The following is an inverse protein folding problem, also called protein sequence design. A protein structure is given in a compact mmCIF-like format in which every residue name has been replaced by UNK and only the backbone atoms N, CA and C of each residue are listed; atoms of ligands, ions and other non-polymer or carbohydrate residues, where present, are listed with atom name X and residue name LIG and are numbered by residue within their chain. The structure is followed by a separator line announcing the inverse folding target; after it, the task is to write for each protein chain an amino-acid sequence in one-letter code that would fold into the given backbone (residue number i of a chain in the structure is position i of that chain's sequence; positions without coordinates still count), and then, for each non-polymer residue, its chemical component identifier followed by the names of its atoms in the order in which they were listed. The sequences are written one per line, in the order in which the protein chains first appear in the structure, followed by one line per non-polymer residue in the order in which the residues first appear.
data_IF_416404607898
#
_entry.id   IF_416404607898
#
_cell.length_a   1.000
_cell.length_b   1.000
_cell.length_c   1.000
_cell.angle_alpha   90.00
_cell.angle_beta   90.00
_cell.angle_gamma   90.00
#
_symmetry.space_group_name_H-M   'P 1'
#
loop_
_entity.id
_entity.type
_entity.pdbx_description
1 polymer ?
#
# COMPACT_ATOMS: atom_id res chain seq x y z
N UNK A 1 -22.20 -32.14 -5.19
CA UNK A 1 -21.37 -31.51 -6.41
C UNK A 1 -20.26 -31.07 -5.91
N UNK A 2 -19.39 -32.04 -6.29
CA UNK A 2 -18.06 -32.14 -6.39
C UNK A 2 -17.29 -30.41 -6.43
N UNK A 3 -16.29 -29.97 -4.96
CA UNK A 3 -15.62 -28.80 -4.89
C UNK A 3 -14.59 -29.20 -5.26
N UNK A 4 -13.77 -30.56 -6.38
CA UNK A 4 -12.66 -30.44 -6.65
C UNK A 4 -12.62 -30.74 -7.93
N UNK A 5 -12.46 -29.60 -8.54
CA UNK A 5 -11.78 -29.34 -10.05
C UNK A 5 -11.77 -27.88 -10.46
N UNK A 6 -10.98 -27.35 -9.99
CA UNK A 6 -9.92 -26.14 -10.49
C UNK A 6 -8.52 -27.03 -10.22
N UNK A 7 -7.80 -27.87 -11.18
CA UNK A 7 -6.63 -27.68 -11.09
C UNK A 7 -6.42 -27.03 -11.88
N UNK A 8 -5.40 -26.14 -11.35
CA UNK A 8 -4.12 -25.43 -12.34
C UNK A 8 -3.44 -25.95 -13.60
N UNK A 9 -4.28 -26.38 -14.17
CA UNK A 9 -3.90 -27.06 -15.16
C UNK A 9 -3.79 -25.36 -16.52
N UNK A 10 -2.62 -25.52 -16.62
CA UNK A 10 -1.74 -24.86 -17.35
C UNK A 10 -1.87 -22.86 -17.93
N UNK A 11 -1.45 -22.18 -16.80
CA UNK A 11 -1.95 -20.56 -17.44
C UNK A 11 -1.10 -20.54 -18.45
N UNK A 12 -1.24 -20.86 -19.95
CA UNK A 12 -0.56 -20.32 -20.97
C UNK A 12 -0.70 -19.22 -21.14
N UNK A 13 0.76 -18.54 -21.19
CA UNK A 13 1.37 -17.16 -22.06
C UNK A 13 0.97 -17.23 -23.00
N UNK A 14 0.91 -16.65 -24.02
CA UNK A 14 1.18 -17.10 -25.73
C UNK A 14 1.64 -14.97 -26.20
N UNK A 15 3.05 -15.15 -26.83
CA UNK A 15 3.85 -14.55 -27.40
C UNK A 15 2.77 -13.69 -28.47
N UNK A 16 3.15 -12.16 -28.43
CA UNK A 16 2.37 -11.18 -29.38
C UNK A 16 3.07 -11.14 -30.59
N UNK A 17 4.44 -11.45 -31.04
CA UNK A 17 4.72 -11.80 -32.43
C UNK A 17 4.73 -13.32 -33.17
N UNK A 18 4.99 -14.33 -32.37
CA UNK A 18 4.79 -15.54 -33.22
C UNK A 18 3.57 -16.36 -32.26
N UNK A 19 3.07 -15.60 -32.04
CA UNK A 19 1.74 -16.73 -31.16
C UNK A 19 2.03 -17.87 -30.78
N UNK A 20 3.12 -18.42 -30.18
CA UNK A 20 3.49 -18.64 -29.45
C UNK A 20 3.44 -19.01 -27.44
N UNK A 21 2.52 -20.34 -27.36
CA UNK A 21 2.47 -20.47 -25.89
C UNK A 21 4.05 -20.69 -25.16
N UNK A 22 3.90 -20.41 -24.02
CA UNK A 22 4.87 -20.00 -23.17
C UNK A 22 4.34 -20.37 -21.65
N UNK A 23 5.27 -21.00 -20.68
CA UNK A 23 5.45 -20.81 -19.24
C UNK A 23 6.25 -19.94 -18.58
N UNK A 24 5.53 -18.73 -17.78
CA UNK A 24 6.82 -17.73 -17.41
C UNK A 24 7.26 -18.38 -16.03
N UNK A 25 7.10 -20.01 -15.44
CA UNK A 25 7.14 -20.60 -14.23
C UNK A 25 7.62 -21.67 -14.83
N UNK A 26 7.63 -22.61 -15.01
CA UNK A 26 7.90 -24.14 -15.36
C UNK A 26 9.15 -24.08 -16.49
N UNK A 27 8.64 -23.41 -17.30
CA UNK A 27 9.63 -23.09 -18.57
C UNK A 27 11.00 -21.51 -18.55
N UNK A 28 10.28 -20.59 -18.10
CA UNK A 28 11.68 -19.74 -18.25
C UNK A 28 11.87 -19.43 -16.80
N UNK A 29 11.74 -20.18 -15.54
CA UNK A 29 11.79 -19.74 -14.02
C UNK A 29 11.57 -18.57 -13.24
N UNK A 30 10.74 -18.04 -13.86
CA UNK A 30 10.37 -16.75 -13.07
C UNK A 30 9.06 -17.46 -11.60
N UNK A 31 9.80 -16.80 -10.53
CA UNK A 31 8.95 -17.11 -9.25
C UNK A 31 7.64 -17.18 -9.81
N UNK A 32 6.61 -16.36 -10.50
CA UNK A 32 5.54 -16.03 -9.90
C UNK A 32 5.37 -15.67 -11.83
N UNK A 33 4.00 -15.98 -12.15
CA UNK A 33 3.50 -15.12 -13.38
C UNK A 33 3.50 -13.50 -13.37
N UNK A 34 3.83 -12.83 -14.21
CA UNK A 34 4.11 -11.83 -14.03
C UNK A 34 3.46 -10.71 -15.67
N UNK A 35 2.85 -9.70 -15.04
CA UNK A 35 2.47 -8.86 -16.55
C UNK A 35 2.98 -7.10 -16.59
N UNK A 36 2.29 -6.28 -16.95
CA UNK A 36 2.34 -5.19 -17.14
C UNK A 36 1.18 -4.11 -16.74
N UNK A 37 1.31 -2.52 -16.74
CA UNK A 37 0.41 -1.69 -16.30
C UNK A 37 1.32 -0.14 -16.87
N UNK A 38 0.28 0.69 -17.64
CA UNK A 38 0.77 1.61 -17.80
C UNK A 38 -0.36 3.13 -17.69
N UNK A 39 -0.28 3.65 -17.11
CA UNK A 39 -1.01 5.23 -17.15
C UNK A 39 -0.28 6.33 -17.54
N UNK A 40 -0.82 7.14 -18.57
CA UNK A 40 -0.26 7.90 -19.33
C UNK A 40 -0.13 9.54 -18.31
N UNK A 41 -1.07 9.92 -17.75
CA UNK A 41 -0.72 10.88 -16.85
C UNK A 41 -1.66 10.58 -15.50
N UNK A 42 -1.13 10.27 -14.06
CA UNK A 42 -1.39 9.97 -13.32
C UNK A 42 -2.03 11.09 -12.41
N UNK A 43 -1.83 12.46 -12.74
CA UNK A 43 -2.47 13.59 -12.20
C UNK A 43 -3.48 13.97 -13.11
N UNK A 44 -4.35 13.29 -14.53
CA UNK A 44 -5.51 13.42 -15.24
C UNK A 44 -7.01 12.61 -14.48
N UNK A 45 -7.68 13.43 -13.84
CA UNK A 45 -8.74 12.71 -13.29
C UNK A 45 -9.83 13.41 -13.31
N UNK A 46 -10.92 12.84 -13.12
CA UNK A 46 -12.36 13.61 -13.15
C UNK A 46 -12.55 13.81 -11.75
N UNK A 47 -11.68 13.20 -10.62
CA UNK A 47 -12.20 13.52 -9.20
C UNK A 47 -11.65 14.78 -8.67
N UNK A 48 -12.81 15.16 -7.88
CA UNK A 48 -12.40 16.47 -7.14
C UNK A 48 -11.62 16.48 -6.18
N UNK A 49 -11.12 17.36 -5.78
CA UNK A 49 -10.15 17.44 -4.41
C UNK A 49 -11.29 17.43 -2.99
N UNK A 50 -10.84 16.57 -1.98
CA UNK A 50 -11.83 16.41 -1.24
C UNK A 50 -11.46 15.14 -0.16
N UNK A 51 -11.44 14.88 1.05
CA UNK A 51 -11.18 15.00 2.15
C UNK A 51 -11.14 12.60 2.13
N UNK A 52 -11.89 12.44 0.97
CA UNK A 52 -11.93 11.06 1.04
C UNK A 52 -10.99 10.59 0.72
N UNK A 53 -10.20 9.15 0.73
CA UNK A 53 -9.24 8.86 0.58
C UNK A 53 -9.21 8.10 -1.45
N UNK A 54 -10.58 8.13 -1.81
CA UNK A 54 -10.29 8.28 -3.12
C UNK A 54 -10.77 9.27 -4.27
N UNK A 55 -10.66 10.46 -3.17
CA UNK A 55 -10.50 11.91 -4.15
C UNK A 55 -8.86 12.57 -4.27
N UNK A 56 -8.60 13.41 -4.47
CA UNK A 56 -7.56 14.29 -4.26
C UNK A 56 -7.22 14.82 -2.91
N UNK A 57 -6.30 14.79 -2.07
CA UNK A 57 -5.64 15.47 -0.86
C UNK A 57 -5.80 16.73 -0.90
N UNK A 58 -5.16 17.21 -2.17
CA UNK A 58 -4.38 18.39 -2.81
C UNK A 58 -4.64 18.01 -4.45
N UNK A 59 -4.04 19.30 -4.42
CA UNK A 59 -4.38 19.65 -6.27
C UNK A 59 -2.72 19.24 -6.72
N UNK A 60 -2.79 18.71 -8.15
CA UNK A 60 -1.63 17.92 -8.23
C UNK A 60 -1.55 18.32 -10.23
N UNK A 61 -0.41 18.69 -10.26
CA UNK A 61 -0.16 18.77 -11.86
C UNK A 61 1.56 17.74 -12.10
N UNK A 62 1.60 17.43 -13.74
CA UNK A 62 2.32 16.91 -13.50
C UNK A 62 3.82 17.25 -13.28
N UNK A 63 4.91 16.57 -12.51
CA UNK A 63 5.59 16.52 -11.85
C UNK A 63 5.51 16.97 -10.23
N UNK A 64 4.07 16.67 -9.72
CA UNK A 64 4.45 16.63 -8.36
C UNK A 64 3.96 15.46 -7.75
N UNK A 65 3.67 14.44 -8.93
CA UNK A 65 3.23 12.85 -8.74
C UNK A 65 4.75 12.19 -8.59
N UNK A 66 5.28 11.63 -7.91
CA UNK A 66 6.87 11.56 -7.81
C UNK A 66 7.43 9.61 -8.11
N UNK A 67 5.92 9.07 -7.51
CA UNK A 67 6.02 7.82 -7.29
C UNK A 67 4.61 7.17 -7.47
N UNK A 68 4.43 5.77 -7.39
CA UNK A 68 3.12 5.06 -7.02
C UNK A 68 3.53 3.65 -6.28
N UNK A 69 2.71 3.69 -5.04
CA UNK A 69 2.64 2.27 -4.92
C UNK A 69 1.57 1.27 -4.73
N UNK A 70 2.00 0.29 -5.23
CA UNK A 70 1.42 -0.97 -5.58
C UNK A 70 0.64 -1.78 -4.58
N UNK A 71 -0.77 -2.16 -4.40
CA UNK A 71 -0.99 -2.53 -3.00
C UNK A 71 -1.61 -4.10 -2.97
N UNK A 72 -1.36 -4.82 -2.92
CA UNK A 72 -1.70 -6.31 -3.05
C UNK A 72 -2.87 -6.00 -1.61
N UNK A 73 -3.77 -6.68 -2.25
CA UNK A 73 -5.30 -7.56 -1.74
C UNK A 73 -4.82 -8.96 -0.92
N UNK A 74 -4.99 -9.12 0.13
CA UNK A 74 -4.48 -10.23 0.87
C UNK A 74 -5.89 -11.09 1.37
N UNK A 75 -6.77 -11.63 0.80
CA UNK A 75 -7.69 -13.23 1.23
C UNK A 75 -8.00 -13.10 2.71
N UNK A 76 -8.35 -12.70 2.96
CA UNK A 76 -8.84 -13.29 4.67
C UNK A 76 -9.56 -14.62 4.79
N UNK A 77 -8.42 -15.13 5.15
CA UNK A 77 -8.42 -16.80 5.26
C UNK A 77 -8.15 -17.00 6.74
N UNK A 78 -9.28 -17.54 7.29
CA UNK A 78 -8.97 -17.27 9.31
C UNK A 78 -9.90 -19.04 9.66
N UNK A 79 -8.92 -20.22 9.69
CA UNK A 79 -9.09 -21.62 9.85
C UNK A 79 -9.25 -21.91 11.16
N UNK A 80 -8.43 -21.03 12.35
CA UNK A 80 -9.04 -21.01 13.63
C UNK A 80 -10.09 -20.03 13.94
N UNK A 81 -11.30 -20.29 14.15
CA UNK A 81 -12.43 -19.81 14.81
C UNK A 81 -11.69 -18.72 15.97
N UNK A 82 -10.72 -19.80 17.04
CA UNK A 82 -10.26 -19.02 18.18
C UNK A 82 -9.68 -18.25 18.08
N UNK A 83 -8.85 -17.56 16.79
CA UNK A 83 -8.06 -16.71 16.52
C UNK A 83 -8.66 -15.35 15.69
N UNK A 84 -9.78 -15.53 15.38
CA UNK A 84 -10.28 -14.86 14.74
C UNK A 84 -11.59 -14.37 15.34
N UNK A 85 -12.04 -13.10 14.92
CA UNK A 85 -13.36 -12.77 15.80
C UNK A 85 -13.72 -11.14 14.34
N UNK A 86 -14.94 -11.30 14.11
CA UNK A 86 -15.51 -10.61 13.00
C UNK A 86 -15.93 -9.02 14.11
N UNK A 87 -16.15 -7.88 13.97
CA UNK A 87 -17.01 -6.78 14.66
C UNK A 87 -16.53 -6.18 16.06
N UNK A 88 -15.13 -6.92 16.37
CA UNK A 88 -14.00 -6.42 17.72
C UNK A 88 -13.66 -5.51 17.61
N UNK A 89 -13.58 -4.53 16.29
CA UNK A 89 -13.10 -2.99 16.81
C UNK A 89 -14.67 -2.26 16.31
N UNK A 90 -15.52 -2.82 16.09
CA UNK A 90 -16.92 -1.92 16.14
C UNK A 90 -16.96 -0.11 16.72
N UNK A 91 -16.23 -0.20 18.17
CA UNK A 91 -16.04 1.17 18.80
C UNK A 91 -15.02 1.89 17.74
N UNK A 92 -14.24 0.89 16.75
CA UNK A 92 -13.28 2.20 16.50
C UNK A 92 -13.89 2.39 14.55
N UNK A 93 -13.31 2.85 13.95
CA UNK A 93 -13.47 3.45 12.41
C UNK A 93 -14.22 2.66 11.42
N UNK A 94 -14.20 1.08 11.71
CA UNK A 94 -14.24 0.08 11.03
C UNK A 94 -15.77 -0.19 11.20
N UNK A 95 -16.29 0.13 12.39
CA UNK A 95 -17.70 -0.45 12.82
C UNK A 95 -17.92 -1.74 12.84
N UNK A 96 -19.14 -1.92 12.36
CA UNK A 96 -19.24 -3.78 11.66
C UNK A 96 -18.29 -4.33 11.17
N UNK A 97 -17.63 -3.65 10.30
CA UNK A 97 -16.84 -3.97 9.08
C UNK A 97 -15.25 -4.10 9.76
N UNK A 98 -14.81 -4.09 10.90
CA UNK A 98 -14.08 -4.34 11.44
C UNK A 98 -13.82 -6.02 12.27
N UNK A 99 -12.47 -6.40 12.07
CA UNK A 99 -12.32 -7.67 12.75
C UNK A 99 -10.73 -7.56 14.21
N UNK A 100 -10.56 -8.81 14.49
CA UNK A 100 -9.52 -9.17 14.97
C UNK A 100 -8.34 -9.07 14.44
N UNK A 101 -7.95 -8.53 12.76
CA UNK A 101 -7.17 -8.30 11.99
C UNK A 101 -7.10 -6.58 12.09
N UNK A 102 -8.25 -5.98 11.68
CA UNK A 102 -8.12 -4.81 11.61
C UNK A 102 -9.31 -3.51 12.72
N UNK A 103 -8.92 -2.60 12.98
CA UNK A 103 -10.24 -1.75 13.68
C UNK A 103 -10.70 -0.84 12.49
N UNK A 104 -10.52 -1.14 11.02
CA UNK A 104 -10.59 -0.25 10.17
C UNK A 104 -11.58 -1.07 9.49
N UNK A 105 -12.53 -0.16 8.27
CA UNK A 105 -13.02 -1.79 7.21
C UNK A 105 -12.22 -1.95 5.81
N UNK A 106 -10.97 -1.54 6.20
CA UNK A 106 -9.62 -2.52 5.34
C UNK A 106 -9.03 -3.68 5.70
N UNK A 107 -9.28 -4.47 4.99
CA UNK A 107 -8.60 -5.53 5.50
C UNK A 107 -7.33 -6.15 4.94
N UNK A 108 -6.85 -6.82 5.66
CA UNK A 108 -4.95 -7.62 5.21
C UNK A 108 -4.69 -6.71 4.17
N UNK A 109 -3.67 -6.46 4.18
CA UNK A 109 -2.62 -6.03 2.52
C UNK A 109 -1.07 -5.91 2.41
N UNK A 110 -0.58 -6.49 1.33
CA UNK A 110 0.53 -6.29 1.01
C UNK A 110 1.15 -5.33 -0.04
N UNK A 111 2.73 -4.34 0.33
CA UNK A 111 2.94 -3.81 -0.68
C UNK A 111 3.81 -4.95 -1.62
N UNK A 112 3.35 -4.88 -3.13
CA UNK A 112 3.49 -5.26 -4.01
C UNK A 112 4.99 -5.05 -4.52
N UNK A 113 5.14 -2.84 -4.52
CA UNK A 113 6.33 -2.54 -4.31
C UNK A 113 6.17 -1.15 -4.68
N UNK A 114 6.83 -0.25 -5.35
CA UNK A 114 7.00 1.58 -5.84
C UNK A 114 7.85 1.36 -6.93
N UNK A 115 6.99 2.45 -8.02
CA UNK A 115 7.44 2.60 -9.09
C UNK A 115 7.58 4.47 -9.78
N UNK A 116 8.58 4.46 -9.91
CA UNK A 116 8.88 6.01 -10.44
C UNK A 116 7.61 6.37 -11.30
N UNK A 117 7.49 8.13 -10.92
CA UNK A 117 6.37 8.64 -12.04
C UNK A 117 7.28 9.55 -12.85
N UNK A 118 7.41 9.82 -14.62
CA UNK A 118 7.78 10.55 -15.14
C UNK A 118 7.66 12.12 -15.10
N UNK A 119 8.23 13.24 -15.50
CA UNK A 119 8.08 14.20 -15.06
C UNK A 119 6.85 14.60 -16.04
N UNK A 120 6.32 14.43 -16.97
CA UNK A 120 5.06 14.12 -17.75
C UNK A 120 3.70 13.59 -17.27
N UNK A 121 4.33 13.04 -15.53
CA UNK A 121 2.78 12.52 -15.05
C UNK A 121 2.60 11.21 -15.82
N UNK A 122 3.81 10.00 -16.05
CA UNK A 122 3.46 8.60 -16.84
C UNK A 122 4.21 8.17 -15.70
N UNK A 123 3.76 6.50 -16.06
CA UNK A 123 4.58 5.63 -15.19
C UNK A 123 4.34 4.53 -16.20
N UNK A 124 4.98 3.35 -16.05
CA UNK A 124 4.89 2.00 -16.57
C UNK A 124 5.52 1.06 -15.48
N UNK A 125 5.10 -0.32 -15.36
CA UNK A 125 5.67 -1.30 -14.51
C UNK A 125 5.54 -2.66 -15.23
N UNK A 126 6.69 -3.55 -14.48
CA UNK A 126 5.93 -5.04 -14.50
C UNK A 126 5.90 -5.01 -12.95
N UNK A 127 4.85 -6.00 -12.74
CA UNK A 127 4.91 -6.79 -11.54
C UNK A 127 3.98 -8.10 -11.71
N UNK A 128 3.60 -8.83 -10.41
CA UNK A 128 2.82 -10.08 -10.32
C UNK A 128 1.52 -9.62 -10.90
N UNK A 129 0.62 -11.01 -12.10
CA UNK A 129 0.31 -11.43 -12.36
C UNK A 129 -0.95 -12.24 -11.39
N UNK A 130 -2.57 -12.35 -11.73
CA UNK A 130 -3.37 -13.19 -11.34
C UNK A 130 -2.97 -12.68 -9.54
N UNK A 131 -2.95 -11.53 -9.89
CA UNK A 131 -3.18 -11.01 -8.22
C UNK A 131 -3.83 -9.69 -7.93
N UNK A 132 -4.69 -9.93 -7.07
CA UNK A 132 -5.83 -8.81 -7.06
C UNK A 132 -4.93 -7.17 -5.90
N UNK A 133 -4.97 -6.83 -6.69
CA UNK A 133 -4.16 -5.26 -6.49
C UNK A 133 -4.63 -4.00 -6.61
N UNK A 134 -4.31 -2.70 -6.05
CA UNK A 134 -4.59 -1.54 -6.61
C UNK A 134 -3.72 -0.34 -6.66
N UNK A 135 -3.70 0.78 -6.53
CA UNK A 135 -2.78 1.91 -7.21
C UNK A 135 -2.35 3.14 -6.37
N UNK A 136 -2.00 4.08 -5.58
CA UNK A 136 -1.85 4.99 -4.74
C UNK A 136 -0.86 5.81 -5.78
N UNK A 137 -1.46 6.46 -6.38
CA UNK A 137 -0.24 8.33 -6.61
C UNK A 137 0.48 9.01 -4.94
N UNK A 138 1.42 9.06 -5.56
CA UNK A 138 2.44 9.26 -4.25
C UNK A 138 3.12 11.06 -4.75
N UNK A 139 2.91 11.94 -3.31
CA UNK A 139 3.66 12.85 -3.54
C UNK A 139 5.37 13.02 -3.58
N UNK A 140 5.61 14.45 -3.44
CA UNK A 140 6.93 14.58 -3.04
C UNK A 140 7.94 13.87 -1.66
N UNK A 141 6.41 13.54 -0.80
CA UNK A 141 6.81 12.72 0.67
C UNK A 141 6.47 11.64 0.39
N UNK A 142 6.25 10.94 -0.10
CA UNK A 142 5.92 9.10 -0.70
C UNK A 142 4.48 9.14 0.35
N UNK A 143 3.57 10.50 0.34
CA UNK A 143 2.16 9.60 0.82
C UNK A 143 1.43 9.77 -0.45
N UNK A 144 0.48 9.00 0.12
CA UNK A 144 -0.83 8.92 -1.06
C UNK A 144 -1.51 10.41 -0.85
N UNK A 145 -1.71 11.06 -2.28
CA UNK A 145 -2.72 12.19 -2.56
C UNK A 145 -4.04 11.52 -2.46
N UNK A 146 -3.70 10.13 -3.60
CA UNK A 146 -5.16 9.15 -3.95
C UNK A 146 -4.80 7.78 -4.15
N UNK A 147 -5.97 7.22 -3.87
CA UNK A 147 -5.87 5.37 -4.31
C UNK A 147 -6.98 5.53 -4.82
N UNK A 148 -6.73 4.37 -5.63
CA UNK A 148 -7.56 4.00 -6.74
C UNK A 148 -8.44 2.61 -5.81
N UNK A 149 -9.36 2.58 -5.23
CA UNK A 149 -9.90 1.82 -4.14
C UNK A 149 -10.77 0.81 -5.58
N UNK A 150 -10.13 -0.07 -6.19
CA UNK A 150 -10.34 -1.12 -6.77
C UNK A 150 -9.82 -2.18 -6.63
N UNK A 151 -10.45 -3.73 -6.72
CA UNK A 151 -9.55 -4.62 -7.58
C UNK A 151 -9.02 -4.66 -9.11
N UNK A 152 -8.00 -4.41 -9.40
CA UNK A 152 -7.57 -4.67 -10.58
C UNK A 152 -6.92 -6.07 -10.11
N UNK A 153 -6.46 -6.64 -11.80
CA UNK A 153 -5.83 -8.10 -11.68
C UNK A 153 -4.94 -7.73 -13.09
N UNK A 154 -4.18 -8.30 -13.75
CA UNK A 154 -3.60 -8.65 -15.00
C UNK A 154 -3.57 -10.28 -15.19
N UNK A 155 -3.52 -10.60 -16.40
CA UNK A 155 -3.30 -12.00 -17.03
C UNK A 155 -1.89 -12.06 -16.98
N UNK A 156 -1.36 -13.37 -16.58
CA UNK A 156 0.21 -13.84 -17.42
C UNK A 156 0.43 -12.95 -18.53
N UNK A 157 1.42 -12.40 -18.63
CA UNK A 157 2.01 -11.79 -19.99
C UNK A 157 1.27 -10.12 -20.42
N UNK A 158 0.01 -10.06 -19.47
CA UNK A 158 -0.87 -9.08 -20.53
C UNK A 158 -0.55 -7.77 -20.01
N UNK A 159 -0.64 -6.71 -20.61
CA UNK A 159 -0.17 -5.32 -20.52
C UNK A 159 -1.53 -4.61 -20.66
N UNK A 160 -1.51 -3.94 -19.07
CA UNK A 160 -2.73 -2.76 -19.52
C UNK A 160 -2.17 -1.20 -19.21
N UNK A 161 -3.25 -0.25 -19.82
CA UNK A 161 -3.34 0.83 -19.99
C UNK A 161 -4.39 1.39 -19.79
N UNK A 162 -4.09 2.94 -19.21
CA UNK A 162 -5.02 3.98 -19.11
C UNK A 162 -4.85 5.52 -19.30
N UNK A 163 -5.81 6.58 -19.61
CA UNK A 163 -5.29 7.74 -20.06
C UNK A 163 -5.06 8.48 -18.66
N UNK A 164 -5.40 8.01 -17.33
CA UNK A 164 -5.36 8.95 -16.05
C UNK A 164 -6.20 7.91 -15.30
N UNK A 165 -5.78 8.82 -13.50
CA UNK A 165 -6.52 8.71 -12.88
C UNK A 165 -7.81 8.61 -12.80
N UNK A 166 -8.53 7.75 -13.15
CA UNK A 166 -9.84 7.74 -13.51
C UNK A 166 -10.39 9.11 -13.62
N UNK A 167 -9.93 8.81 -14.96
CA UNK A 167 -10.01 10.16 -16.15
C UNK A 167 -11.59 9.85 -16.55
N UNK A 168 -11.77 8.64 -16.56
CA UNK A 168 -13.24 8.12 -17.32
C UNK A 168 -12.97 7.33 -18.68
N UNK A 169 -11.48 7.15 -18.87
CA UNK A 169 -11.95 6.37 -20.66
C UNK A 169 -11.73 4.98 -20.31
N UNK A 170 -11.84 4.20 -19.43
CA UNK A 170 -12.37 3.16 -19.55
C UNK A 170 -14.09 3.21 -18.77
N UNK A 171 -14.33 4.10 -18.34
CA UNK A 171 -15.88 3.85 -18.09
C UNK A 171 -17.02 4.82 -19.37
N UNK A 172 -16.42 6.06 -19.47
CA UNK A 172 -17.52 6.37 -20.44
C UNK A 172 -16.60 7.57 -21.20
N UNK A 173 -15.63 8.00 -21.10
CA UNK A 173 -15.19 8.86 -22.05
C UNK A 173 -14.24 8.70 -23.27
N UNK A 174 -13.70 8.80 -24.72
CA UNK A 174 -12.70 8.36 -24.84
C UNK A 174 -11.33 8.18 -24.37
N UNK A 175 -10.62 7.85 -24.88
CA UNK A 175 -9.01 7.39 -24.52
C UNK A 175 -8.45 9.19 -25.26
N UNK A 176 -7.51 10.11 -24.74
CA UNK A 176 -7.33 11.21 -24.86
C UNK A 176 -5.58 10.83 -25.58
N UNK A 177 -5.18 11.21 -27.05
CA UNK A 177 -4.20 11.52 -27.89
C UNK A 177 -3.24 11.61 -26.57
N UNK A 178 -2.43 11.09 -25.89
CA UNK A 178 -1.07 11.55 -25.28
C UNK A 178 -0.03 10.81 -25.74
N UNK A 179 1.37 11.87 -25.89
CA UNK A 179 2.33 11.24 -25.88
C UNK A 179 3.12 11.43 -24.77
N UNK A 180 3.93 9.64 -24.12
CA UNK A 180 4.04 9.75 -23.07
C UNK A 180 5.73 9.42 -22.94
N UNK A 181 6.31 9.48 -22.16
CA UNK A 181 7.31 9.46 -21.71
C UNK A 181 7.59 7.71 -21.25
N UNK A 182 6.82 7.22 -20.21
CA UNK A 182 6.72 5.97 -20.05
C UNK A 182 6.11 4.83 -21.45
N UNK A 183 5.63 5.28 -22.96
CA UNK A 183 5.91 4.08 -23.77
C UNK A 183 7.16 3.95 -24.07
N UNK A 184 8.07 4.82 -24.02
CA UNK A 184 9.41 4.47 -24.33
C UNK A 184 10.06 3.31 -23.24
N UNK A 185 9.75 3.20 -22.06
CA UNK A 185 9.97 2.47 -21.39
C UNK A 185 9.27 1.00 -21.06
N UNK A 186 8.86 0.79 -22.01
CA UNK A 186 7.44 -0.39 -21.91
C UNK A 186 8.60 -1.74 -22.91
N UNK A 187 8.49 -1.57 -23.89
CA UNK A 187 9.04 -3.00 -24.02
C UNK A 187 9.99 -2.33 -25.71
N UNK A 188 11.48 -2.14 -26.21
CA UNK A 188 12.07 -1.79 -26.80
C UNK A 188 13.12 -2.64 -27.57
N UNK A 189 13.29 -3.74 -26.54
CA UNK A 189 14.28 -4.95 -27.01
C UNK A 189 13.18 -5.96 -27.60
N UNK A 190 13.72 -6.65 -29.14
CA UNK A 190 13.44 -7.57 -29.75
C UNK A 190 13.48 -9.14 -28.74
N UNK A 191 14.31 -9.44 -27.83
CA UNK A 191 14.50 -10.34 -27.33
C UNK A 191 13.50 -10.42 -26.12
N UNK A 192 12.80 -9.10 -25.51
CA UNK A 192 12.23 -8.97 -24.00
C UNK A 192 10.94 -9.41 -24.54
N UNK A 193 10.27 -9.66 -23.62
CA UNK A 193 8.66 -9.62 -23.54
C UNK A 193 8.08 -8.64 -23.47
N UNK A 194 8.91 -7.86 -21.97
CA UNK A 194 8.75 -6.51 -21.62
C UNK A 194 10.16 -5.55 -20.97
N UNK A 195 10.36 -5.07 -21.11
CA UNK A 195 11.63 -3.85 -20.64
C UNK A 195 11.12 -2.76 -19.35
N UNK A 196 9.95 -3.07 -19.25
CA UNK A 196 9.56 -2.44 -17.94
C UNK A 196 10.20 -2.38 -16.69
N UNK A 197 10.39 -1.84 -15.78
CA UNK A 197 11.07 -1.85 -14.56
C UNK A 197 9.95 -2.73 -13.56
N UNK A 198 10.56 -3.62 -12.83
CA UNK A 198 9.69 -4.33 -11.80
C UNK A 198 9.58 -3.34 -10.53
N UNK A 199 8.51 -3.53 -9.92
CA UNK A 199 8.11 -2.93 -8.70
C UNK A 199 9.12 -2.70 -7.98
N UNK A 200 9.39 -1.64 -7.08
CA UNK A 200 10.90 -1.68 -6.23
C UNK A 200 9.90 -1.56 -4.67
N UNK A 201 11.23 -2.66 -3.79
CA UNK A 201 10.68 -2.91 -2.67
C UNK A 201 10.03 -1.81 -1.61
N UNK A 202 11.32 -0.44 -2.07
CA UNK A 202 11.19 0.63 -1.29
C UNK A 202 11.41 1.99 -1.86
N UNK A 203 11.10 2.89 -1.04
CA UNK A 203 11.69 4.71 -1.76
C UNK A 203 13.06 4.63 -1.14
N UNK A 204 13.86 5.46 -1.65
CA UNK A 204 14.94 6.62 -1.06
C UNK A 204 14.09 7.64 -0.49
N UNK A 205 14.05 8.39 0.54
CA UNK A 205 13.60 9.48 1.32
C UNK A 205 14.90 10.71 1.69
N UNK A 206 15.27 11.46 1.48
CA UNK A 206 16.23 12.64 2.37
C UNK A 206 16.17 12.27 4.03
N UNK A 207 16.48 12.79 4.28
CA UNK A 207 16.53 12.95 6.10
C UNK A 207 15.16 14.10 6.65
N UNK A 208 14.72 15.11 5.62
CA UNK A 208 13.24 15.67 5.94
C UNK A 208 12.27 15.01 5.08
N UNK A 209 12.52 13.82 4.58
CA UNK A 209 11.07 13.26 4.24
C UNK A 209 11.16 13.36 2.48
N UNK A 210 11.93 14.08 1.79
CA UNK A 210 11.59 14.27 0.51
C UNK A 210 11.80 13.30 -0.54
N UNK A 211 11.18 12.76 -1.45
CA UNK A 211 11.78 11.32 -2.19
C UNK A 211 12.78 11.71 -3.25
N UNK A 212 13.89 11.15 -3.01
CA UNK A 212 15.38 10.76 -3.98
C UNK A 212 15.27 9.89 -4.85
N UNK A 213 14.08 9.07 -5.17
CA UNK A 213 14.38 8.00 -6.35
C UNK A 213 13.42 6.46 -5.61
N UNK A 214 13.71 5.37 -5.84
CA UNK A 214 13.20 4.28 -5.60
C UNK A 214 14.61 3.32 -5.15
N UNK A 215 14.06 2.47 -4.79
CA UNK A 215 16.02 1.36 -3.82
C UNK A 215 15.20 -0.02 -4.12
N UNK A 216 15.81 -0.74 -4.41
CA UNK A 216 15.61 -2.45 -4.74
C UNK A 216 15.79 -2.96 -3.76
N UNK A 217 14.91 -3.92 -3.09
CA UNK A 217 14.98 -4.76 -1.94
C UNK A 217 15.82 -5.84 -2.13
N UNK A 218 15.91 -6.85 -1.29
CA UNK A 218 16.68 -8.35 -1.21
C UNK A 218 15.94 -9.34 -2.58
N UNK A 219 14.62 -9.57 -2.66
CA UNK A 219 14.02 -10.13 -3.86
C UNK A 219 14.76 -10.16 -5.29
N UNK A 220 15.76 -9.55 -5.61
CA UNK A 220 16.03 -9.55 -6.83
C UNK A 220 16.96 -10.61 -7.59
N UNK A 221 16.57 -11.12 -8.74
CA UNK A 221 17.15 -11.93 -9.80
C UNK A 221 17.58 -11.25 -10.85
N UNK A 222 18.45 -11.14 -10.95
CA UNK A 222 18.93 -10.67 -12.60
C UNK A 222 19.17 -11.52 -13.69
N UNK A 223 18.22 -12.03 -14.41
CA UNK A 223 18.55 -12.71 -15.81
C UNK A 223 19.24 -12.68 -16.35
N UNK A 224 19.77 -14.26 -16.41
CA UNK A 224 21.00 -14.33 -17.20
C UNK A 224 20.94 -15.13 -18.72
N UNK A 225 21.70 -14.66 -19.64
CA UNK A 225 20.96 -15.50 -20.92
C UNK A 225 21.80 -16.55 -21.11
N UNK A 226 22.17 -17.42 -19.60
CA UNK A 226 22.54 -19.14 -19.77
C UNK A 226 20.90 -19.98 -19.33
N UNK A 227 20.59 -20.60 -20.12
CA UNK A 227 19.32 -21.39 -20.17
C UNK A 227 19.43 -22.14 -18.56
N UNK A 228 20.37 -22.62 -17.97
CA UNK A 228 20.35 -23.57 -17.00
C UNK A 228 19.73 -22.78 -15.62
N UNK A 229 18.53 -22.83 -15.31
CA UNK A 229 17.99 -23.49 -14.42
C UNK A 229 17.58 -21.95 -13.19
N UNK A 230 17.49 -20.61 -13.89
CA UNK A 230 17.41 -19.45 -13.57
C UNK A 230 16.45 -18.75 -14.76
N UNK A 231 16.08 -17.30 -13.83
CA UNK A 231 14.85 -16.40 -15.22
C UNK A 231 16.11 -16.37 -16.32
N UNK A 232 15.27 -16.90 -17.55
CA UNK A 232 15.54 -16.65 -18.75
C UNK A 232 15.84 -15.16 -19.13
N UNK A 233 16.71 -14.91 -19.99
CA UNK A 233 16.67 -13.13 -20.47
C UNK A 233 15.73 -12.80 -21.01
N UNK A 234 14.50 -13.04 -21.05
CA UNK A 234 13.66 -12.74 -21.36
C UNK A 234 12.55 -11.10 -20.99
N UNK A 235 13.66 -10.74 -20.21
CA UNK A 235 13.63 -9.33 -19.90
C UNK A 235 14.58 -8.05 -19.35
N UNK A 236 14.75 -7.15 -20.05
CA UNK A 236 15.87 -6.30 -19.60
C UNK A 236 16.69 -5.93 -18.02
N UNK A 237 15.34 -6.08 -17.74
CA UNK A 237 15.32 -5.74 -15.98
C UNK A 237 15.54 -6.62 -15.21
N UNK A 238 16.16 -6.08 -13.94
CA UNK A 238 16.32 -6.73 -12.80
C UNK A 238 14.83 -7.71 -12.30
N UNK A 239 14.53 -8.40 -12.19
CA UNK A 239 13.22 -9.35 -11.85
C UNK A 239 13.65 -9.20 -10.43
N UNK A 240 11.97 -8.44 -10.06
CA UNK A 240 11.76 -7.86 -8.14
C UNK A 240 10.90 -7.94 -8.11
N UNK A 241 10.26 -8.91 -6.79
CA UNK A 241 9.01 -8.73 -5.96
C UNK A 241 8.15 -9.79 -6.42
N UNK A 242 8.82 -10.64 -7.38
CA UNK A 242 7.77 -11.75 -8.03
C UNK A 242 7.47 -13.31 -6.54
N UNK A 243 8.53 -13.30 -5.57
CA UNK A 243 8.32 -14.15 -4.51
C UNK A 243 7.50 -13.69 -3.21
N UNK A 244 6.28 -14.49 -3.63
CA UNK A 244 5.19 -13.96 -2.44
C UNK A 244 5.59 -14.09 -0.96
N UNK A 245 6.06 -15.41 -0.70
CA UNK A 245 6.21 -15.22 0.80
C UNK A 245 7.68 -14.28 1.31
N UNK A 246 8.26 -13.18 0.16
CA UNK A 246 8.98 -12.39 0.80
C UNK A 246 8.36 -11.07 0.46
N UNK A 247 7.08 -11.08 0.32
CA UNK A 247 6.42 -9.52 -0.08
C UNK A 247 6.30 -8.80 1.10
N UNK A 248 6.92 -7.67 1.44
CA UNK A 248 6.48 -7.02 2.89
C UNK A 248 5.45 -6.49 3.00
N UNK A 249 5.17 -6.26 4.06
CA UNK A 249 3.48 -5.53 4.33
C UNK A 249 3.80 -4.88 5.81
N UNK A 250 3.04 -3.87 6.41
CA UNK A 250 3.63 -3.15 7.48
C UNK A 250 2.29 -3.93 8.57
N UNK A 251 2.93 -4.22 9.40
CA UNK A 251 2.22 -5.02 10.41
C UNK A 251 2.52 -3.91 11.72
N UNK A 252 1.21 -3.94 12.73
CA UNK A 252 1.43 -2.49 13.49
C UNK A 252 2.29 -3.30 15.00
N UNK A 253 1.89 -4.58 15.16
CA UNK A 253 2.66 -5.67 16.39
C UNK A 253 3.79 -5.59 16.11
N UNK A 254 4.17 -5.86 14.46
CA UNK A 254 5.68 -6.03 14.57
C UNK A 254 6.74 -4.87 14.24
N UNK A 255 5.71 -3.73 13.73
CA UNK A 255 6.55 -2.80 13.19
C UNK A 255 6.29 -1.64 14.00
N UNK A 256 5.15 -1.27 14.09
CA UNK A 256 4.76 0.11 15.07
C UNK A 256 4.93 0.05 16.45
N UNK A 257 3.88 -1.50 17.01
CA UNK A 257 4.01 -0.47 18.23
C UNK A 257 5.44 -0.77 18.77
N UNK A 258 6.55 -1.92 18.56
CA UNK A 258 7.45 -1.35 19.06
C UNK A 258 8.81 -0.04 18.89
N UNK A 259 8.48 0.86 18.03
CA UNK A 259 8.50 2.77 17.66
C UNK A 259 7.77 2.85 18.57
N UNK A 260 6.83 2.76 19.21
CA UNK A 260 5.53 3.74 20.11
C UNK A 260 6.34 3.44 21.42
N UNK A 261 6.08 1.66 21.36
CA UNK A 261 7.40 2.07 23.14
C UNK A 261 8.31 2.55 23.69
N UNK A 262 9.54 2.10 22.47
CA UNK A 262 10.39 3.06 22.68
C UNK A 262 10.39 4.68 22.52
N UNK A 263 9.44 5.07 21.61
CA UNK A 263 9.61 6.75 21.09
C UNK A 263 8.38 7.37 21.59
N UNK A 264 7.51 7.05 22.35
CA UNK A 264 6.46 7.73 22.54
C UNK A 264 6.01 7.70 24.04
N UNK A 265 5.37 6.35 24.70
CA UNK A 265 4.85 5.79 25.60
C UNK A 265 5.20 6.43 27.09
N UNK A 266 6.55 6.90 27.04
CA UNK A 266 7.46 7.46 27.75
C UNK A 266 6.74 8.87 28.11
N UNK A 267 6.27 9.45 27.62
CA UNK A 267 5.38 10.73 27.22
C UNK A 267 3.84 10.81 27.31
N UNK A 268 3.31 9.94 26.34
CA UNK A 268 2.13 9.48 26.09
C UNK A 268 1.64 8.46 27.05
N UNK A 269 0.84 8.84 27.74
CA UNK A 269 -0.59 8.06 29.34
C UNK A 269 -1.63 8.58 28.91
N UNK A 270 -2.46 8.12 30.12
CA UNK A 270 -3.63 8.29 30.17
C UNK A 270 -3.58 9.64 30.78
N UNK A 271 -2.55 10.37 30.99
CA UNK A 271 -3.03 11.75 31.67
C UNK A 271 -2.51 12.76 30.45
N UNK A 272 -1.75 12.33 29.12
CA UNK A 272 -1.53 13.51 27.94
C UNK A 272 -2.01 12.17 26.68
N UNK A 273 -3.06 12.59 26.71
CA UNK A 273 -3.72 11.15 25.20
C UNK A 273 -2.86 11.99 23.85
N UNK A 274 -2.73 10.96 23.23
CA UNK A 274 -2.94 9.96 23.27
C UNK A 274 -2.45 8.98 23.93
N UNK A 275 -3.53 7.77 24.83
CA UNK A 275 -2.54 7.23 25.45
C UNK A 275 -1.71 5.92 25.06
N UNK A 276 -0.42 5.57 24.83
CA UNK A 276 0.26 4.83 24.12
C UNK A 276 1.48 4.35 25.06
N UNK A 277 0.91 4.06 25.92
CA UNK A 277 1.26 2.83 27.16
C UNK A 277 0.65 1.62 27.08
N UNK A 278 1.50 0.70 27.91
CA UNK A 278 0.88 -0.78 27.96
C UNK A 278 1.08 -2.17 26.74
N UNK A 279 2.05 -1.01 26.00
CA UNK A 279 2.96 -2.14 25.23
C UNK A 279 2.20 -2.96 24.12
N UNK A 280 2.10 -4.09 24.03
CA UNK A 280 1.51 -5.19 23.27
C UNK A 280 0.60 -6.24 24.18
N UNK A 281 0.10 -5.72 25.64
CA UNK A 281 -1.01 -6.06 25.96
C UNK A 281 -1.81 -5.58 25.36
N UNK A 282 -3.22 -6.69 25.59
CA UNK A 282 -4.11 -6.48 24.56
C UNK A 282 -5.12 -5.81 25.33
N UNK A 283 -6.01 -4.31 25.23
CA UNK A 283 -7.10 -3.91 26.00
C UNK A 283 -8.25 -4.21 25.80
N UNK A 284 -9.14 -4.73 26.86
CA UNK A 284 -10.59 -5.80 26.50
C UNK A 284 -11.86 -4.02 26.59
N UNK A 285 -12.51 -4.10 25.30
CA UNK A 285 -13.13 -3.46 25.10
C UNK A 285 -14.55 -4.09 25.54
N UNK A 286 -15.63 -3.63 25.52
CA UNK A 286 -17.04 -4.53 25.19
C UNK A 286 -16.86 -6.37 25.58
N UNK A 287 -15.68 -6.00 26.46
CA UNK A 287 -15.44 -7.59 27.39
C UNK A 287 -14.64 -8.31 25.94
N UNK A 288 -14.01 -8.07 24.95
CA UNK A 288 -13.40 -8.85 24.36
C UNK A 288 -12.16 -8.23 23.55
N UNK A 289 -11.14 -8.68 24.27
CA UNK A 289 -9.61 -8.27 24.01
C UNK A 289 -9.09 -8.67 22.84
N UNK A 290 -8.78 -7.41 21.71
CA UNK A 290 -8.26 -8.16 20.72
C UNK A 290 -6.73 -6.95 19.94
N UNK A 291 -6.82 -5.64 20.97
CA UNK A 291 -5.83 -4.85 19.94
C UNK A 291 -5.33 -4.35 21.49
N UNK A 292 -3.83 -3.58 21.07
CA UNK A 292 -3.48 -2.80 22.20
C UNK A 292 -4.21 -1.65 22.60
N UNK A 293 -3.49 -0.73 23.45
CA UNK A 293 -4.25 0.76 23.69
C UNK A 293 -3.66 1.24 22.86
N UNK A 294 -2.22 1.56 22.99
CA UNK A 294 -1.73 2.43 21.61
C UNK A 294 -2.69 2.72 20.45
N UNK A 295 -2.91 1.16 19.77
CA UNK A 295 -3.97 0.92 18.89
C UNK A 295 -5.42 1.52 18.57
N UNK A 296 -6.06 1.14 19.87
CA UNK A 296 -7.17 1.75 19.90
C UNK A 296 -7.41 3.60 19.99
N UNK A 297 -6.15 3.94 21.12
CA UNK A 297 -6.45 5.52 21.19
C UNK A 297 -5.82 6.23 19.89
N UNK A 298 -4.83 5.78 18.96
CA UNK A 298 -4.83 6.07 17.37
C UNK A 298 -5.93 5.83 16.42
N UNK A 299 -6.95 5.02 16.21
CA UNK A 299 -8.01 4.64 15.70
C UNK A 299 -9.28 5.09 16.40
N UNK A 300 -9.47 5.66 17.00
CA UNK A 300 -10.33 6.17 17.68
C UNK A 300 -10.94 7.20 16.92
N UNK A 301 -12.49 7.05 17.15
CA UNK A 301 -13.26 8.61 16.27
C UNK A 301 -13.40 9.76 16.77
N UNK A 302 -13.67 10.34 16.42
CA UNK A 302 -13.76 11.76 16.33
C UNK A 302 -14.95 12.33 15.59
N UNK A 303 -15.78 12.90 17.38
CA UNK A 303 -17.27 13.37 17.35
C UNK A 303 -17.26 14.32 16.02
N UNK A 304 -18.15 14.34 15.03
CA UNK A 304 -18.41 14.94 14.28
C UNK A 304 -17.45 14.58 13.18
N UNK A 305 -16.81 13.94 12.84
CA UNK A 305 -16.40 13.30 11.46
C UNK A 305 -16.43 11.94 11.50
N UNK A 306 -16.87 11.81 10.02
CA UNK A 306 -17.29 10.19 8.80
C UNK A 306 -16.43 9.18 9.63
N UNK A 307 -16.36 7.89 9.84
CA UNK A 307 -15.60 7.26 10.46
C UNK A 307 -14.94 6.79 9.39
N UNK A 308 -15.48 6.51 7.76
CA UNK A 308 -14.92 6.43 6.67
C UNK A 308 -13.62 7.10 6.25
N UNK A 309 -13.76 8.70 6.70
CA UNK A 309 -12.96 9.65 6.67
C UNK A 309 -11.37 9.00 7.58
N UNK A 310 -11.79 9.05 8.60
CA UNK A 310 -10.59 8.84 9.22
C UNK A 310 -11.45 9.82 11.09
N UNK A 311 -10.54 9.01 11.89
CA UNK A 311 -10.83 9.34 12.94
C UNK A 311 -9.78 10.66 14.30
N UNK A 312 -9.63 10.54 15.03
CA UNK A 312 -8.56 11.59 15.95
C UNK A 312 -7.30 11.85 15.21
N UNK A 313 -6.50 10.49 15.22
CA UNK A 313 -5.23 10.75 14.50
C UNK A 313 -4.97 10.22 13.10
N UNK A 314 -5.91 9.27 12.86
CA UNK A 314 -5.78 8.39 11.71
C UNK A 314 -6.69 8.58 10.57
N UNK A 315 -6.27 8.49 9.57
CA UNK A 315 -7.38 8.60 8.31
C UNK A 315 -6.81 7.09 7.48
N UNK A 316 -7.60 6.13 7.55
CA UNK A 316 -7.26 4.99 6.68
C UNK A 316 -7.15 5.09 5.25
N UNK A 317 -5.79 4.77 4.59
CA UNK A 317 -6.25 4.93 3.35
C UNK A 317 -5.60 6.32 2.65
N UNK A 318 -5.33 7.54 3.93
CA UNK A 318 -4.65 8.82 3.38
C UNK A 318 -4.07 9.34 4.45
N UNK A 319 -2.44 8.60 5.14
CA UNK A 319 -1.65 9.31 5.75
C UNK A 319 -1.08 11.09 5.51
N UNK A 320 -1.66 11.20 4.54
CA UNK A 320 -1.51 12.69 4.26
C UNK A 320 -2.40 13.54 4.62
N UNK A 321 -3.68 13.27 4.68
CA UNK A 321 -4.74 13.70 5.76
C UNK A 321 -4.93 13.42 7.22
N UNK A 322 -4.06 12.37 7.77
CA UNK A 322 -3.83 11.97 9.20
C UNK A 322 -3.14 13.04 10.14
N UNK A 323 -3.89 13.42 11.59
CA UNK A 323 -3.31 14.30 12.44
C UNK A 323 -2.26 13.92 13.10
N UNK A 324 -1.94 12.59 12.98
CA UNK A 324 -1.06 12.01 14.02
C UNK A 324 0.51 12.34 12.58
N UNK A 325 0.47 12.12 11.12
CA UNK A 325 1.52 12.55 10.28
C UNK A 325 1.53 14.34 10.49
N UNK A 326 0.84 14.67 10.29
CA UNK A 326 0.79 15.79 10.37
C UNK A 326 1.52 16.62 11.58
N UNK A 327 1.83 15.71 12.85
CA UNK A 327 2.68 16.47 13.90
C UNK A 327 4.05 15.27 13.93
N UNK A 328 3.83 14.53 12.94
CA UNK A 328 5.00 13.54 13.01
C UNK A 328 6.17 14.33 12.08
N UNK A 329 5.67 15.69 11.06
CA UNK A 329 6.46 16.21 10.43
C UNK A 329 6.19 17.74 10.33
N UNK A 330 5.00 17.96 11.98
CA UNK A 330 4.95 19.11 12.04
C UNK A 330 4.58 20.95 10.82
N UNK A 331 3.87 19.81 9.86
CA UNK A 331 3.44 20.57 8.82
C UNK A 331 2.08 20.30 8.48
N UNK A 332 1.79 21.27 7.62
CA UNK A 332 -0.36 21.33 6.68
C UNK A 332 0.58 20.44 5.83
N UNK A 333 0.06 19.12 5.76
CA UNK A 333 0.53 17.89 4.50
C UNK A 333 -0.62 18.20 3.27
N UNK A 334 -2.04 18.49 3.42
CA UNK A 334 -3.38 18.82 2.41
C UNK A 334 -4.08 19.24 2.50
N UNK A 335 -4.96 20.07 2.31
CA UNK A 335 -5.96 20.94 1.89
C UNK A 335 -6.94 20.47 2.91
N UNK A 336 -7.10 19.54 3.78
CA UNK A 336 -8.23 19.24 4.83
C UNK A 336 -7.48 19.32 5.99
N UNK A 337 -7.62 20.50 7.40
CA UNK A 337 -7.05 20.27 8.48
C UNK A 337 -8.11 19.03 9.10
N UNK A 338 -7.24 18.22 9.60
CA UNK A 338 -7.89 16.83 10.50
C UNK A 338 -8.70 17.37 11.61
N UNK A 339 -8.67 18.51 12.11
CA UNK A 339 -9.21 19.49 13.05
C UNK A 339 -9.12 20.91 13.02
N UNK A 340 -9.72 21.51 13.52
CA UNK A 340 -9.68 23.15 13.89
C UNK A 340 -8.19 23.26 14.47
N UNK A 341 -8.05 23.21 15.43
CA UNK A 341 -6.61 23.44 16.71
C UNK A 341 -5.79 22.33 16.41
N UNK A 342 -4.82 22.40 14.74
CA UNK A 342 -3.53 20.97 15.08
C UNK A 342 -3.00 21.52 15.59
N UNK A 343 -2.74 22.62 15.47
CA UNK A 343 -1.07 22.58 16.50
C UNK A 343 -1.00 24.02 17.66
N UNK A 344 -0.89 23.45 18.66
CA UNK A 344 -1.28 24.35 19.68
C UNK A 344 -0.56 25.54 19.91
N UNK A 345 -0.75 26.43 20.00
CA UNK A 345 -0.54 27.75 20.34
C UNK A 345 0.64 27.95 21.54
N UNK A 346 0.62 27.52 22.60
CA UNK A 346 1.31 27.14 23.64
C UNK A 346 1.84 25.93 24.22
N UNK A 347 2.43 25.33 24.62
CA UNK A 347 3.08 24.36 24.97
C UNK A 347 3.34 22.88 24.34
N UNK A 348 3.85 23.66 23.08
CA UNK A 348 3.72 22.95 21.63
C UNK A 348 5.36 22.14 21.77
N UNK A 349 5.11 20.81 22.03
CA UNK A 349 6.19 20.23 21.83
C UNK A 349 6.46 19.90 19.88
N UNK A 350 7.59 20.06 19.46
CA UNK A 350 8.11 20.01 18.37
C UNK A 350 8.30 18.10 18.09
N UNK A 351 7.40 17.26 17.41
CA UNK A 351 8.00 16.02 17.26
C UNK A 351 8.38 15.15 15.95
N UNK A 352 8.87 16.39 15.34
CA UNK A 352 9.58 16.27 14.17
C UNK A 352 11.02 15.69 13.51
N UNK A 353 11.81 15.18 15.56
CA UNK A 353 12.68 14.94 15.55
C UNK A 353 13.08 13.71 16.49
N UNK A 354 11.94 13.24 16.81
CA UNK A 354 11.52 11.93 17.56
C UNK A 354 11.40 11.09 16.80
N UNK A 355 11.53 10.65 15.76
CA UNK A 355 11.89 9.32 14.75
C UNK A 355 12.72 9.66 13.47
N UNK A 356 13.41 8.47 13.10
CA UNK A 356 14.22 8.55 12.23
C UNK A 356 13.22 8.75 10.87
N UNK A 357 14.06 8.68 9.59
CA UNK A 357 12.88 8.63 8.58
C UNK A 357 12.21 7.42 8.14
N UNK A 358 12.79 6.26 8.37
CA UNK A 358 12.45 5.28 8.33
C UNK A 358 11.36 4.52 9.05
N UNK A 359 11.59 5.16 10.34
CA UNK A 359 10.25 4.73 11.20
C UNK A 359 9.36 6.02 11.23
N UNK A 360 9.44 7.29 10.80
CA UNK A 360 8.37 7.59 9.97
C UNK A 360 7.85 7.72 9.24
N UNK A 361 8.24 6.92 7.89
CA UNK A 361 7.50 6.41 7.12
C UNK A 361 7.07 5.43 6.90
N UNK A 362 7.58 4.16 8.12
CA UNK A 362 6.74 3.45 8.33
C UNK A 362 5.05 3.32 8.82
N UNK A 363 5.34 4.72 9.77
CA UNK A 363 3.60 5.27 9.96
C UNK A 363 2.58 5.51 8.83
N UNK A 364 3.94 5.98 7.74
CA UNK A 364 3.16 6.51 6.91
C UNK A 364 2.00 5.27 5.91
N UNK A 365 3.62 4.33 5.83
CA UNK A 365 3.26 2.98 4.71
C UNK A 365 1.85 2.38 5.79
N UNK A 366 2.00 2.56 6.84
CA UNK A 366 0.94 2.16 7.96
C UNK A 366 0.03 2.42 7.32
N UNK A 367 -0.24 3.67 7.67
CA UNK A 367 -2.02 3.91 7.44
C UNK A 367 -2.13 4.57 6.09
N UNK A 368 -1.55 4.27 4.61
CA UNK A 368 -1.71 4.50 3.67
C UNK A 368 -1.86 2.77 3.35
N UNK A 369 -1.91 1.76 3.75
CA UNK A 369 -2.45 0.40 3.51
C UNK A 369 -3.98 0.49 4.19
N UNK A 370 -4.09 0.86 5.15
CA UNK A 370 -5.65 0.59 5.85
C UNK A 370 -5.35 0.75 7.16
N UNK A 371 -3.82 1.09 7.88
CA UNK A 371 -3.84 1.28 9.24
C UNK A 371 -4.71 -0.06 10.07
N UNK A 372 -3.68 -1.18 9.48
CA UNK A 372 -4.08 -2.83 10.27
C UNK A 372 -3.53 -3.06 11.09
N UNK A 373 -4.46 -3.47 12.18
CA UNK A 373 -3.69 -4.13 13.33
C UNK A 373 -2.37 -5.35 12.80
N UNK A 374 -3.65 -6.55 12.49
CA UNK A 374 -2.95 -7.81 11.98
C UNK A 374 -2.83 -7.97 10.23
N UNK A 375 -1.29 -7.54 9.78
CA UNK A 375 -1.38 -7.65 8.66
C UNK A 375 -0.74 -9.24 7.85
N UNK A 376 -0.59 -10.14 8.86
CA UNK A 376 -0.06 -11.54 8.79
C UNK A 376 -1.49 -12.13 8.08
N UNK A 377 -1.37 -13.13 7.07
CA UNK A 377 -2.68 -14.46 7.06
C UNK A 377 -2.75 -15.30 7.99
N UNK A 378 -3.83 -15.31 8.23
CA UNK A 378 -4.29 -16.46 9.15
C UNK A 378 -3.42 -16.24 10.75
N UNK A 379 -3.77 -17.67 11.58
CA UNK A 379 -3.19 -17.31 13.09
C UNK A 379 -1.46 -17.50 13.03
N UNK A 380 -0.94 -16.19 13.60
CA UNK A 380 1.09 -16.40 14.08
C UNK A 380 0.66 -15.81 15.43
N UNK A 381 2.15 -16.09 15.72
CA UNK A 381 2.92 -15.72 17.16
C UNK A 381 2.76 -14.11 18.05
N UNK A 382 2.25 -13.30 16.67
CA UNK A 382 2.04 -12.08 17.74
C UNK A 382 0.61 -11.80 18.23
N UNK A 383 0.48 -10.72 19.49
CA UNK A 383 -0.53 -10.99 20.31
C UNK A 383 -1.96 -10.26 19.18
N UNK A 384 -2.70 -10.90 19.83
CA UNK A 384 -4.40 -10.58 18.97
C UNK A 384 -5.11 -11.66 19.80
N UNK A 385 -6.61 -11.54 19.11
CA UNK A 385 -7.47 -11.79 20.07
C UNK A 385 -7.45 -13.75 20.38
N UNK A 386 -7.70 -14.08 21.29
CA UNK A 386 -7.68 -15.50 21.62
C UNK A 386 -9.25 -15.68 22.67
N UNK A 387 -9.88 -16.67 21.71
CA UNK A 387 -10.94 -17.19 22.61
C UNK A 387 -10.85 -17.49 23.44
N UNK A 388 -11.62 -17.01 25.10
CA UNK A 388 -11.29 -17.99 26.01
C UNK A 388 -12.20 -19.33 26.36
#
# INVERSE_FOLDING_TARGET
MDQYLYRREELWCVTTVTYQPFDQVKVEGYPHSWGTWICFDTTLTDTKVGPYPSERAKVMKPGDVKAVRIVQGVQCVEPEASRFKAGVGSHLLGGERSSSNSGTAFQQRRIIGYQYVEDDGSVVTSQTADTPYYIQILDDKGMAVQSGLSWAYLRPYHGRICSGCHDGSYRGRAFQNQHTKALYNWWYDDRSHYDSPFAFAYLKLDKNGNYQGVKHGEDVVVPSDVYYGGPSGTTSQPVEGLTDEKRRTVDFRRDIQPIIDAKCSGCHNANNPPDLSGGGELASVDGVAAFSRSYNSLLEPQRGKDPNLGGKYVHPSSAINSLLIWRLYEEALSQFAPRENVFPIEGRVMHDKFLTQDERYLFVEWIDIGAQWDNIQGPDFYPGYLAR
#
